data_IF_794667306804
#
_entry.id   IF_794667306804
#
_cell.length_a   1.000
_cell.length_b   1.000
_cell.length_c   1.000
_cell.angle_alpha   90.00
_cell.angle_beta   90.00
_cell.angle_gamma   90.00
#
_symmetry.space_group_name_H-M   'P 1'
#
loop_
_entity.id
_entity.type
_entity.pdbx_description
1 polymer ?
#
# COMPACT_ATOMS: atom_id res chain seq x y z
N UNK A 1 12.56 -15.23 -17.88
CA UNK A 1 11.85 -14.67 -17.06
C UNK A 1 10.82 -15.22 -16.44
N UNK A 2 10.95 -15.66 -14.66
CA UNK A 2 9.67 -16.21 -14.15
C UNK A 2 8.69 -15.70 -14.12
N UNK A 3 7.39 -16.18 -14.32
CA UNK A 3 6.04 -15.42 -13.84
C UNK A 3 6.63 -15.35 -12.67
N UNK A 4 7.32 -15.49 -11.44
CA UNK A 4 7.72 -15.12 -10.19
C UNK A 4 8.25 -14.02 -9.97
N UNK A 5 9.45 -13.80 -10.87
CA UNK A 5 10.10 -12.45 -11.31
C UNK A 5 9.12 -11.45 -11.25
N UNK A 6 8.09 -11.80 -12.09
CA UNK A 6 7.32 -10.38 -12.72
C UNK A 6 6.26 -9.89 -11.32
N UNK A 7 6.06 -10.77 -10.59
CA UNK A 7 5.12 -10.30 -9.65
C UNK A 7 5.88 -9.36 -8.46
N UNK A 8 7.26 -10.06 -8.46
CA UNK A 8 8.06 -9.30 -7.05
C UNK A 8 8.21 -8.14 -7.99
N UNK A 9 9.01 -7.80 -9.29
CA UNK A 9 8.84 -6.77 -9.78
C UNK A 9 7.83 -5.71 -9.67
N UNK A 10 6.88 -6.11 -9.79
CA UNK A 10 5.55 -5.45 -9.63
C UNK A 10 5.15 -5.08 -8.13
N UNK A 11 5.13 -5.78 -7.18
CA UNK A 11 5.04 -5.54 -6.52
C UNK A 11 6.00 -4.60 -5.67
N UNK A 12 7.32 -4.55 -6.20
CA UNK A 12 8.09 -3.43 -5.61
C UNK A 12 8.21 -2.11 -6.03
N UNK A 13 7.21 -2.64 -7.48
CA UNK A 13 7.13 -0.95 -8.48
C UNK A 13 5.93 -0.06 -7.39
N UNK A 14 4.73 -0.93 -7.55
CA UNK A 14 4.04 -0.70 -6.48
C UNK A 14 4.50 0.29 -5.08
N UNK A 15 5.27 -0.39 -4.55
CA UNK A 15 6.03 0.35 -3.26
C UNK A 15 6.81 1.41 -3.59
N UNK A 16 7.51 1.46 -4.33
CA UNK A 16 8.68 2.41 -4.51
C UNK A 16 7.95 3.77 -5.37
N UNK A 17 6.43 3.79 -6.13
CA UNK A 17 5.81 4.62 -6.44
C UNK A 17 4.51 5.05 -5.59
N UNK A 18 4.44 4.02 -4.33
CA UNK A 18 3.50 4.41 -3.18
C UNK A 18 4.29 5.21 -2.21
N UNK A 19 5.50 5.07 -2.27
CA UNK A 19 6.45 5.46 -0.67
C UNK A 19 6.91 7.00 -1.40
N UNK A 20 7.06 7.28 -3.24
CA UNK A 20 7.38 8.10 -3.53
C UNK A 20 6.62 9.44 -3.77
N UNK A 21 5.32 9.12 -4.34
CA UNK A 21 3.98 9.75 -3.74
C UNK A 21 3.62 10.33 -2.55
N UNK A 22 3.93 9.39 -1.65
CA UNK A 22 3.23 9.65 -0.38
C UNK A 22 4.37 10.53 0.48
N UNK A 23 6.13 10.53 0.14
CA UNK A 23 7.33 11.12 1.04
C UNK A 23 7.49 10.60 1.86
N UNK A 24 9.18 9.80 1.71
CA UNK A 24 9.52 9.10 2.59
C UNK A 24 9.77 9.30 4.05
N UNK A 25 9.91 10.72 4.07
CA UNK A 25 9.89 11.54 5.58
C UNK A 25 8.30 11.62 6.59
N UNK A 26 7.09 11.27 5.41
CA UNK A 26 6.23 11.01 5.87
C UNK A 26 5.70 9.81 6.90
N UNK A 27 6.27 8.61 6.17
CA UNK A 27 6.21 7.08 6.24
C UNK A 27 7.12 6.58 7.39
N UNK A 28 6.46 6.18 8.30
CA UNK A 28 6.90 4.84 9.50
C UNK A 28 7.70 4.00 8.90
N UNK A 29 6.73 3.32 7.62
CA UNK A 29 7.09 2.56 6.82
C UNK A 29 6.18 2.15 6.24
N UNK A 30 6.28 1.36 4.71
CA UNK A 30 4.98 0.71 4.16
C UNK A 30 5.60 -0.59 3.51
N UNK A 31 4.67 -1.49 3.23
CA UNK A 31 4.72 -2.76 2.70
C UNK A 31 3.50 -3.39 1.98
N UNK A 32 3.98 -3.75 1.10
CA UNK A 32 2.97 -3.95 -0.18
C UNK A 32 2.92 -5.84 0.06
N UNK A 33 1.87 -6.47 0.19
CA UNK A 33 1.82 -7.93 -0.34
C UNK A 33 0.40 -8.13 -1.19
N UNK A 34 1.74 -9.41 -2.44
CA UNK A 34 0.55 -9.73 -3.26
C UNK A 34 0.30 -10.49 -3.35
N UNK A 35 -1.38 -10.86 -3.52
CA UNK A 35 -1.77 -12.41 -3.92
C UNK A 35 -1.75 -12.38 -5.17
N UNK A 36 -0.93 -13.36 -5.93
CA UNK A 36 -1.01 -13.96 -7.20
C UNK A 36 -2.30 -14.76 -7.45
N UNK A 37 -2.81 -15.09 -7.09
CA UNK A 37 -4.34 -15.99 -7.54
C UNK A 37 -5.43 -15.24 -7.64
N UNK A 38 -5.43 -14.16 -7.23
CA UNK A 38 -6.31 -13.06 -7.48
C UNK A 38 -6.30 -11.80 -7.82
N UNK A 39 -5.12 -11.63 -8.37
CA UNK A 39 -4.29 -10.54 -8.47
C UNK A 39 -4.51 -9.06 -8.20
N UNK A 40 -4.76 -9.36 -6.65
CA UNK A 40 -4.71 -8.21 -5.37
C UNK A 40 -3.56 -8.01 -4.90
N UNK A 41 -3.49 -6.59 -4.76
CA UNK A 41 -2.59 -6.50 -3.76
C UNK A 41 -2.75 -5.70 -2.07
N UNK A 42 -2.05 -5.81 -1.33
CA UNK A 42 -2.72 -4.69 -0.41
C UNK A 42 -1.51 -3.65 0.66
N UNK A 43 -1.40 -3.21 0.56
CA UNK A 43 -0.51 -1.46 0.86
C UNK A 43 -0.68 -1.26 1.96
N UNK A 44 -0.02 -1.59 3.55
CA UNK A 44 -0.11 -1.63 4.11
C UNK A 44 1.24 -0.23 4.68
N UNK A 45 0.26 1.07 5.28
CA UNK A 45 1.16 2.19 5.48
C UNK A 45 0.73 2.62 6.74
N UNK A 46 2.36 2.67 7.67
CA UNK A 46 2.78 3.31 8.65
C UNK A 46 3.21 4.87 8.50
N UNK A 47 2.38 6.02 9.47
CA UNK A 47 2.84 7.08 9.28
C UNK A 47 3.73 7.73 10.56
N UNK A 48 4.42 8.86 10.33
CA UNK A 48 5.36 9.45 11.67
C UNK A 48 4.79 9.90 12.20
N UNK A 49 3.11 10.78 11.59
CA UNK A 49 2.37 11.55 12.10
C UNK A 49 1.11 11.37 11.64
N UNK A 50 0.70 10.34 12.06
CA UNK A 50 -0.66 9.74 11.78
C UNK A 50 -1.94 11.35 12.62
N UNK A 51 -2.18 12.40 11.84
CA UNK A 51 -3.43 13.06 11.98
C UNK A 51 -4.02 12.70 10.46
N UNK A 52 -5.18 13.40 10.69
CA UNK A 52 -7.21 12.75 10.00
C UNK A 52 -6.43 13.43 8.44
N UNK A 53 -5.69 14.56 8.75
CA UNK A 53 -5.38 15.61 7.32
C UNK A 53 -4.41 14.81 6.55
N UNK A 54 -3.26 13.92 7.19
CA UNK A 54 -2.43 13.36 6.48
C UNK A 54 -2.63 11.88 6.05
N UNK A 55 -4.03 11.03 6.60
CA UNK A 55 -4.21 10.17 6.32
C UNK A 55 -5.04 10.18 4.91
N UNK A 56 -5.76 11.69 4.84
CA UNK A 56 -6.46 11.85 3.90
C UNK A 56 -5.85 12.31 2.55
N UNK A 57 -4.54 12.99 2.85
CA UNK A 57 -3.34 13.18 1.94
C UNK A 57 -2.83 12.11 1.04
N UNK A 58 -2.84 10.71 2.11
CA UNK A 58 -2.09 9.36 1.53
C UNK A 58 -2.97 9.09 0.83
N UNK A 59 -4.37 9.04 1.45
CA UNK A 59 -5.63 8.40 1.17
C UNK A 59 -5.73 8.69 -1.23
N UNK A 60 -5.64 10.57 -1.29
CA UNK A 60 -5.36 10.80 -2.34
C UNK A 60 -4.11 10.20 -3.46
N UNK A 61 -2.70 9.96 -2.36
CA UNK A 61 -2.24 9.25 -2.93
C UNK A 61 -2.47 8.25 -3.96
N UNK A 62 -3.03 7.40 -3.10
CA UNK A 62 -3.48 5.84 -2.96
C UNK A 62 -4.34 5.75 -4.66
N UNK A 63 -4.97 6.48 -4.46
CA UNK A 63 -6.11 6.74 -5.88
C UNK A 63 -5.14 7.00 -7.08
N UNK A 64 -3.95 7.67 -7.33
CA UNK A 64 -3.09 7.84 -7.79
C UNK A 64 -2.39 6.41 -8.08
N UNK A 65 -1.87 5.71 -7.25
CA UNK A 65 -1.51 4.77 -7.36
C UNK A 65 -2.39 3.67 -7.71
N UNK A 66 -3.79 3.71 -7.56
CA UNK A 66 -4.40 2.32 -8.06
C UNK A 66 -4.85 2.54 -9.79
N UNK A 67 -4.96 4.24 -9.87
CA UNK A 67 -4.98 4.59 -11.56
C UNK A 67 -3.54 4.12 -12.37
N UNK A 68 -2.55 3.84 -11.91
CA UNK A 68 -1.48 3.95 -12.27
C UNK A 68 -1.45 1.92 -12.62
N UNK A 69 -1.98 1.31 -11.61
CA UNK A 69 -1.74 -0.22 -11.80
C UNK A 69 -2.96 -1.12 -11.88
N UNK A 70 -4.06 -0.40 -12.29
CA UNK A 70 -5.40 -0.69 -12.13
C UNK A 70 -5.61 -1.84 -13.62
N UNK A 71 -4.92 -2.06 -14.13
CA UNK A 71 -4.92 -2.96 -15.31
C UNK A 71 -3.79 -4.20 -15.29
N UNK A 72 -3.09 -4.26 -14.08
CA UNK A 72 -2.14 -5.15 -13.29
C UNK A 72 -2.71 -5.44 -12.49
N UNK A 73 -3.31 -4.48 -10.97
CA UNK A 73 -3.67 -5.37 -10.08
C UNK A 73 -4.77 -4.58 -9.91
N UNK A 74 -5.20 -5.57 -8.45
CA UNK A 74 -6.69 -4.65 -7.26
C UNK A 74 -6.02 -4.40 -6.19
N UNK A 75 -6.11 -2.95 -6.03
CA UNK A 75 -4.58 -2.49 -5.11
C UNK A 75 -6.40 -2.19 -3.58
N UNK A 76 -5.79 -2.43 -2.18
CA UNK A 76 -6.43 -2.23 -0.86
C UNK A 76 -5.71 -1.88 0.00
N UNK A 77 -5.27 -0.85 0.67
CA UNK A 77 -4.65 -0.20 1.39
C UNK A 77 -5.03 -0.20 3.07
N UNK A 78 -4.13 -0.20 4.10
CA UNK A 78 -4.44 0.25 5.60
C UNK A 78 -3.68 0.72 6.23
N UNK A 79 -4.19 1.83 6.96
CA UNK A 79 -3.40 2.45 8.27
C UNK A 79 -3.00 1.72 9.56
N UNK A 80 -1.38 1.38 9.72
CA UNK A 80 -1.83 0.78 10.87
C UNK A 80 -0.27 1.36 11.86
N UNK A 81 -0.32 1.03 12.87
CA UNK A 81 0.59 1.58 14.07
C UNK A 81 2.34 1.45 13.66
N UNK A 82 2.35 0.45 12.95
CA UNK A 82 3.74 0.36 12.21
C UNK A 82 4.25 -0.97 11.73
N UNK A 83 5.04 -1.07 11.26
CA UNK A 83 5.24 -2.38 10.01
C UNK A 83 6.36 -3.57 10.60
N UNK A 84 5.89 -4.38 11.64
CA UNK A 84 6.72 -5.64 12.29
C UNK A 84 6.65 -6.40 11.29
N UNK A 85 8.20 -7.43 11.51
CA UNK A 85 8.43 -8.54 10.63
C UNK A 85 7.64 -9.54 11.23
N UNK A 86 6.86 -9.68 11.81
CA UNK A 86 5.13 -10.91 11.69
C UNK A 86 4.41 -10.54 11.77
N UNK A 87 3.18 -10.92 11.23
CA UNK A 87 1.90 -10.69 10.56
C UNK A 87 0.89 -9.87 12.10
N UNK A 88 1.16 -9.18 12.73
CA UNK A 88 -0.22 -8.59 13.58
C UNK A 88 -0.15 -7.59 13.29
N UNK A 89 -0.89 -7.00 12.28
CA UNK A 89 -1.49 -5.63 12.08
C UNK A 89 -2.48 -5.63 13.21
N UNK A 90 -2.23 -4.64 14.24
CA UNK A 90 -3.18 -4.25 15.22
C UNK A 90 -3.99 -3.47 14.99
N UNK A 91 -5.29 -4.33 14.11
CA UNK A 91 -6.30 -3.62 13.45
C UNK A 91 -7.09 -2.66 14.31
N UNK A 92 -6.89 -1.61 13.70
CA UNK A 92 -8.31 -0.91 14.05
C UNK A 92 -8.79 -0.47 12.46
N UNK A 93 -9.20 -1.41 12.20
CA UNK A 93 -9.74 -1.35 10.80
C UNK A 93 -10.72 -0.78 10.57
N UNK A 94 -10.47 0.97 9.82
CA UNK A 94 -11.71 1.38 9.03
C UNK A 94 -11.36 1.56 7.38
N UNK A 95 -11.92 0.39 6.77
CA UNK A 95 -12.11 0.11 5.96
C UNK A 95 -13.01 1.41 5.04
N UNK A 96 -12.20 1.68 3.86
CA UNK A 96 -12.86 2.67 3.06
C UNK A 96 -12.96 2.19 1.39
N UNK A 97 -14.36 1.74 1.34
CA UNK A 97 -14.51 1.41 0.19
C UNK A 97 -15.62 1.90 -0.90
N UNK A 98 -15.05 2.64 -1.94
CA UNK A 98 -16.07 3.53 -3.00
C UNK A 98 -16.93 2.03 -3.77
N UNK A 99 -17.89 2.43 -3.43
CA UNK A 99 -19.23 1.65 -4.03
C UNK A 99 -19.50 2.55 -5.58
#
# INVERSE_FOLDING_TARGET
>A
MSALDEFQALTQSIGEYAADLIGRESLAGLRVTFDRRNRSGQISIALNAPSGDEQLRVISCMFEVEQVFKDEAILSYSFVDGIGDEVEARETIRQYSLA
#
